data_IF_926286342387
#
_entry.id   IF_926286342387
#
_cell.length_a   1.000
_cell.length_b   1.000
_cell.length_c   1.000
_cell.angle_alpha   90.00
_cell.angle_beta   90.00
_cell.angle_gamma   90.00
#
_symmetry.space_group_name_H-M   'P 1'
#
loop_
_entity.id
_entity.type
_entity.pdbx_description
1 polymer ?
#
# COMPACT_ATOMS: atom_id res chain seq x y z
N UNK A 1 2.91 1.90 -67.24
CA UNK A 1 3.48 1.80 -66.27
C UNK A 1 2.61 1.61 -65.00
N UNK A 2 2.53 0.19 -64.69
CA UNK A 2 1.54 -0.24 -63.58
C UNK A 2 2.15 0.03 -62.22
N UNK A 3 1.79 0.81 -61.54
CA UNK A 3 1.72 0.98 -59.67
C UNK A 3 2.00 -0.28 -58.97
N UNK A 4 3.21 -0.87 -58.46
CA UNK A 4 2.95 -1.36 -57.84
C UNK A 4 2.39 -1.62 -56.95
N UNK A 5 0.73 -3.19 -56.84
CA UNK A 5 0.21 -3.45 -56.08
C UNK A 5 0.12 -2.94 -54.64
N UNK A 6 0.26 -2.42 -53.88
CA UNK A 6 -0.04 -2.15 -52.47
C UNK A 6 -0.83 -3.76 -51.59
N UNK A 7 0.64 -4.05 -51.26
CA UNK A 7 0.54 -5.46 -50.70
C UNK A 7 -0.43 -5.05 -49.04
N UNK A 8 -1.69 -6.03 -48.78
CA UNK A 8 -1.97 -5.41 -47.27
C UNK A 8 -0.74 -6.21 -46.39
N UNK A 9 -0.54 -5.78 -45.42
CA UNK A 9 0.82 -5.95 -44.82
C UNK A 9 1.35 -5.10 -43.84
N UNK A 10 1.08 -3.92 -42.71
CA UNK A 10 1.72 -3.18 -42.31
C UNK A 10 0.42 -2.57 -41.59
N UNK A 11 0.26 -3.41 -40.19
CA UNK A 11 -0.20 -1.99 -38.92
C UNK A 11 0.56 -2.78 -37.69
N UNK A 12 1.44 -3.93 -38.02
CA UNK A 12 1.91 -4.81 -37.04
C UNK A 12 2.76 -3.86 -35.21
N UNK A 13 3.96 -2.97 -36.60
CA UNK A 13 4.76 -1.91 -35.88
C UNK A 13 4.15 -1.03 -34.83
N UNK A 14 2.80 -0.78 -35.26
CA UNK A 14 2.42 0.13 -34.21
C UNK A 14 1.59 -0.28 -33.26
N UNK A 15 0.98 -1.62 -33.43
CA UNK A 15 0.78 -2.44 -32.12
C UNK A 15 1.91 -3.25 -31.09
N UNK A 16 2.70 -3.65 -32.29
CA UNK A 16 3.42 -4.01 -31.22
C UNK A 16 4.34 -3.24 -30.35
N UNK A 17 4.35 -1.91 -30.67
CA UNK A 17 5.09 -0.93 -30.04
C UNK A 17 4.03 -0.33 -28.97
N UNK A 18 3.25 -0.23 -29.07
CA UNK A 18 2.02 0.40 -28.39
C UNK A 18 1.96 -0.83 -27.09
N UNK A 19 2.12 -2.47 -27.79
CA UNK A 19 1.98 -3.74 -26.51
C UNK A 19 3.24 -3.70 -25.57
N UNK A 20 4.31 -2.97 -26.02
CA UNK A 20 5.30 -2.79 -25.34
C UNK A 20 5.47 -1.45 -24.16
N UNK A 21 5.29 -0.28 -25.12
CA UNK A 21 4.92 1.02 -24.11
C UNK A 21 3.46 0.22 -22.92
N UNK A 22 2.70 -0.87 -22.91
CA UNK A 22 1.90 -0.78 -21.91
C UNK A 22 3.02 -1.93 -20.49
N UNK A 23 3.53 -2.65 -21.01
CA UNK A 23 4.30 -4.01 -20.78
C UNK A 23 5.44 -3.43 -20.29
N UNK A 24 6.02 -2.01 -20.63
CA UNK A 24 6.72 -1.25 -19.63
C UNK A 24 6.42 -0.48 -18.78
N UNK A 25 5.27 0.03 -18.71
CA UNK A 25 4.02 0.70 -18.17
C UNK A 25 3.95 0.17 -16.94
N UNK A 26 3.34 -1.15 -16.88
CA UNK A 26 2.89 -1.88 -15.76
C UNK A 26 4.27 -2.35 -14.93
N UNK A 27 5.32 -3.07 -15.78
CA UNK A 27 5.96 -3.18 -15.02
C UNK A 27 7.05 -1.98 -14.24
N UNK A 28 6.79 -0.69 -14.17
CA UNK A 28 7.11 0.62 -13.68
C UNK A 28 6.12 0.62 -12.70
N UNK A 29 4.81 0.75 -12.53
CA UNK A 29 3.86 0.33 -11.69
C UNK A 29 4.06 -0.85 -10.29
N UNK A 30 4.09 -2.02 -10.49
CA UNK A 30 4.59 -2.74 -10.52
C UNK A 30 5.80 -2.60 -9.15
N UNK A 31 6.72 -1.83 -9.60
CA UNK A 31 8.34 -1.30 -8.81
C UNK A 31 7.57 -0.42 -7.77
N UNK A 32 6.51 0.92 -8.33
CA UNK A 32 5.96 2.01 -7.67
C UNK A 32 5.55 1.12 -6.45
N UNK A 33 4.31 0.02 -6.79
CA UNK A 33 3.68 -0.77 -5.86
C UNK A 33 4.24 -1.36 -4.34
N UNK A 34 5.74 -1.70 -5.20
CA UNK A 34 6.38 -2.70 -4.03
C UNK A 34 7.33 -1.74 -3.09
N UNK A 35 7.49 -0.37 -3.69
CA UNK A 35 8.31 0.45 -3.05
C UNK A 35 7.41 0.78 -1.55
N UNK A 36 6.05 1.52 -2.48
CA UNK A 36 5.15 2.31 -1.49
C UNK A 36 5.18 1.26 -0.09
N UNK A 37 4.82 0.19 -0.67
CA UNK A 37 4.63 -1.29 0.62
C UNK A 37 6.01 -0.83 1.53
N UNK A 38 7.24 -0.90 1.05
CA UNK A 38 8.70 -0.94 1.50
C UNK A 38 8.93 0.43 2.21
N UNK A 39 8.26 0.90 1.48
CA UNK A 39 8.20 2.53 2.86
C UNK A 39 7.55 2.72 3.65
N UNK A 40 6.48 1.75 3.71
CA UNK A 40 5.47 1.62 4.92
C UNK A 40 5.95 1.10 5.82
N UNK A 41 6.50 -0.09 5.57
CA UNK A 41 7.69 -1.53 6.68
C UNK A 41 8.59 -0.21 7.24
N UNK A 42 9.56 0.23 6.31
CA UNK A 42 10.60 1.17 7.01
C UNK A 42 9.99 2.39 7.73
N UNK A 43 9.05 2.88 7.92
CA UNK A 43 8.28 3.51 8.30
C UNK A 43 7.94 3.17 9.93
N UNK A 44 6.93 2.32 9.85
CA UNK A 44 6.94 0.99 10.82
C UNK A 44 8.39 0.76 12.04
N UNK A 45 8.83 0.72 11.20
CA UNK A 45 10.31 -0.28 11.80
C UNK A 45 10.74 1.15 12.70
N UNK A 46 11.29 1.97 11.87
CA UNK A 46 11.65 3.68 12.44
C UNK A 46 11.04 3.93 13.43
N UNK A 47 9.42 4.08 13.66
CA UNK A 47 8.47 4.31 14.65
C UNK A 47 9.12 3.69 16.06
N UNK A 48 9.08 1.82 16.02
CA UNK A 48 9.60 0.80 16.70
C UNK A 48 10.63 1.50 17.47
N UNK A 49 11.72 1.76 16.73
CA UNK A 49 13.15 1.69 17.12
C UNK A 49 12.60 3.47 18.51
N UNK A 50 12.34 4.50 17.44
CA UNK A 50 12.34 5.72 17.88
C UNK A 50 11.44 5.03 19.10
N UNK A 51 10.06 4.81 19.11
CA UNK A 51 9.57 4.63 20.90
C UNK A 51 9.88 4.19 21.49
N UNK A 52 9.96 2.57 21.15
CA UNK A 52 11.45 1.64 22.01
C UNK A 52 12.60 2.35 22.30
N UNK A 53 13.25 3.50 22.07
CA UNK A 53 14.55 4.35 21.91
C UNK A 53 15.73 3.19 21.56
N UNK A 54 15.12 2.62 20.79
CA UNK A 54 16.59 1.11 20.32
C UNK A 54 17.60 1.83 20.39
N UNK A 55 17.55 3.17 19.81
CA UNK A 55 19.00 4.02 19.12
C UNK A 55 20.13 4.22 20.86
N UNK A 56 19.53 4.21 21.67
CA UNK A 56 19.92 4.69 22.92
C UNK A 56 22.02 4.62 23.25
N UNK A 57 21.20 2.87 22.96
CA UNK A 57 23.06 2.54 23.18
C UNK A 57 24.01 3.04 22.18
N UNK A 58 23.62 3.21 21.39
CA UNK A 58 24.90 4.28 20.52
C UNK A 58 24.49 5.22 19.89
N UNK A 59 23.84 6.35 20.47
CA UNK A 59 23.37 7.51 19.02
C UNK A 59 22.57 8.69 20.71
N UNK A 60 23.22 9.77 20.66
CA UNK A 60 22.55 10.37 21.05
C UNK A 60 21.47 10.82 21.09
N UNK A 61 20.69 10.68 19.99
CA UNK A 61 19.62 11.01 19.42
C UNK A 61 18.79 10.75 18.59
N UNK A 62 17.60 10.42 18.29
CA UNK A 62 17.06 9.55 17.00
C UNK A 62 17.37 10.08 15.84
N UNK A 63 17.56 11.30 15.94
CA UNK A 63 18.08 11.94 14.06
C UNK A 63 18.99 11.50 14.02
N UNK A 64 20.37 11.61 14.92
CA UNK A 64 21.98 11.34 15.03
C UNK A 64 21.75 9.75 14.27
N UNK A 65 20.81 8.97 14.61
CA UNK A 65 21.10 7.85 14.46
C UNK A 65 20.43 7.51 12.61
N UNK A 66 19.48 8.25 12.48
CA UNK A 66 18.98 8.10 11.35
C UNK A 66 19.99 8.60 10.21
N UNK A 67 20.07 9.83 10.55
CA UNK A 67 21.56 10.08 9.50
C UNK A 67 22.99 9.31 9.39
N UNK A 68 23.35 8.49 10.75
CA UNK A 68 24.62 8.09 10.69
C UNK A 68 24.32 7.26 10.14
N UNK A 69 23.16 5.97 10.54
CA UNK A 69 23.00 4.23 10.10
C UNK A 69 22.43 4.33 8.67
N UNK A 70 21.71 5.51 8.22
CA UNK A 70 21.03 5.28 7.13
C UNK A 70 20.43 6.56 5.99
N UNK A 71 21.77 7.34 6.24
CA UNK A 71 21.80 8.67 5.38
C UNK A 71 20.24 9.82 5.35
N UNK A 72 19.26 9.45 6.50
CA UNK A 72 18.25 10.07 6.27
C UNK A 72 18.10 11.20 7.22
N UNK A 73 17.53 11.99 6.41
CA UNK A 73 17.38 13.13 6.95
C UNK A 73 16.16 13.65 8.33
N UNK A 74 16.15 14.52 9.94
CA UNK A 74 15.29 14.13 10.52
C UNK A 74 14.00 14.45 9.73
N UNK A 75 13.58 14.97 8.64
CA UNK A 75 11.96 15.25 8.29
C UNK A 75 11.96 14.09 7.52
N UNK A 76 12.74 13.12 6.33
CA UNK A 76 12.15 12.30 5.59
C UNK A 76 11.60 10.68 6.62
N UNK A 77 12.57 10.93 7.88
CA UNK A 77 12.71 9.79 8.49
C UNK A 77 11.10 9.66 9.20
N UNK A 78 10.53 10.70 9.94
CA UNK A 78 9.28 11.52 10.35
C UNK A 78 8.37 11.23 9.30
N UNK A 79 8.45 12.12 7.98
CA UNK A 79 7.57 11.84 6.80
C UNK A 79 7.04 10.02 6.33
N UNK A 80 8.19 9.02 7.05
CA UNK A 80 8.08 7.74 6.85
C UNK A 80 7.15 7.59 7.00
N UNK A 81 7.11 7.39 8.66
CA UNK A 81 6.84 7.15 10.03
C UNK A 81 5.53 7.71 10.02
N UNK A 82 4.68 8.96 9.39
CA UNK A 82 3.65 9.61 9.22
C UNK A 82 2.77 8.97 8.29
N UNK A 83 3.65 8.50 7.14
CA UNK A 83 3.03 7.50 5.78
C UNK A 83 2.44 6.18 6.76
N UNK A 84 3.53 5.69 7.46
CA UNK A 84 3.05 4.03 8.03
C UNK A 84 1.56 4.31 9.15
N UNK A 85 1.87 5.42 10.14
CA UNK A 85 0.49 5.89 10.82
C UNK A 85 -0.77 6.11 10.06
N UNK A 86 -0.78 6.67 8.94
CA UNK A 86 -2.23 7.15 8.34
C UNK A 86 -2.49 5.66 7.73
N UNK A 87 -1.59 4.56 7.21
CA UNK A 87 -1.94 3.21 6.69
C UNK A 87 -2.42 2.41 7.83
N UNK A 88 -1.71 2.31 8.64
CA UNK A 88 -2.47 1.23 9.72
C UNK A 88 -3.93 2.07 10.36
N UNK A 89 -3.75 3.19 10.25
CA UNK A 89 -5.58 4.04 10.46
C UNK A 89 -6.08 2.97 9.69
N UNK A 90 -6.16 3.54 8.23
CA UNK A 90 -6.67 3.09 7.55
C UNK A 90 -7.35 1.72 7.58
N UNK A 91 -5.89 0.99 7.82
CA UNK A 91 -6.40 -0.92 8.05
C UNK A 91 -7.15 -0.96 9.02
N UNK A 92 -6.98 -0.09 10.19
CA UNK A 92 -7.93 -0.49 11.26
C UNK A 92 -9.33 -0.21 11.29
N UNK A 93 -9.65 1.21 10.47
CA UNK A 93 -10.68 1.32 10.06
C UNK A 93 -11.72 0.27 9.11
N UNK A 94 -10.93 -0.20 8.01
CA UNK A 94 -11.69 -1.20 7.47
C UNK A 94 -11.43 -2.44 7.99
N UNK A 95 -10.89 -2.50 9.28
CA UNK A 95 -11.42 -3.50 10.09
C UNK A 95 -12.89 -3.80 10.43
N UNK A 96 -13.00 -2.31 11.44
CA UNK A 96 -13.92 -2.11 11.78
C UNK A 96 -15.11 -2.69 11.29
N UNK A 97 -15.42 -1.68 9.93
CA UNK A 97 -16.09 -1.98 9.04
C UNK A 97 -16.60 -3.07 8.35
N UNK A 98 -15.67 -4.33 8.42
CA UNK A 98 -15.97 -5.50 8.14
C UNK A 98 -15.96 -6.31 8.93
N UNK A 99 -16.50 -6.02 10.69
CA UNK A 99 -17.04 -6.86 11.64
C UNK A 99 -18.47 -6.62 11.77
N UNK A 100 -19.13 -7.24 11.57
CA UNK A 100 -20.74 -7.36 11.37
C UNK A 100 -21.02 -6.91 12.64
N UNK A 101 -21.45 -5.68 12.85
CA UNK A 101 -22.64 -5.14 14.08
C UNK A 101 -24.04 -5.93 13.84
N UNK A 102 -23.88 -6.97 14.34
CA UNK A 102 -25.28 -8.06 13.93
C UNK A 102 -25.19 -9.17 14.91
N UNK A 103 -24.87 -9.42 16.63
CA UNK A 103 -25.60 -9.91 17.14
C UNK A 103 -26.57 -9.11 17.51
N UNK A 104 -27.85 -9.13 17.00
CA UNK A 104 -29.00 -8.71 17.64
C UNK A 104 -29.61 -9.85 18.51
N UNK A 105 -29.91 -9.77 20.08
CA UNK A 105 -30.65 -10.78 20.70
C UNK A 105 -31.33 -11.19 19.94
N UNK A 106 -31.41 -12.44 19.76
CA UNK A 106 -33.30 -13.09 19.05
C UNK A 106 -34.51 -12.74 20.06
N UNK A 107 -34.61 -11.54 19.50
CA UNK A 107 -36.38 -11.84 20.76
C UNK A 107 -36.83 -12.74 20.45
N UNK A 108 -37.40 -13.62 22.44
CA UNK A 108 -37.74 -14.90 22.49
C UNK A 108 -39.14 -14.59 21.86
N UNK A 109 -39.82 -15.43 20.55
CA UNK A 109 -40.71 -15.78 20.34
C UNK A 109 -41.68 -16.28 21.09
N UNK A 110 -42.60 -15.43 21.49
CA UNK A 110 -43.89 -16.14 22.64
C UNK A 110 -44.56 -16.26 21.38
N UNK A 111 -44.80 -17.40 20.92
CA UNK A 111 -46.29 -17.49 19.87
C UNK A 111 -47.09 -18.03 21.07
N UNK A 112 -48.08 -17.06 20.39
CA UNK A 112 -50.03 -17.76 20.85
C UNK A 112 -50.17 -18.40 20.51
N UNK A 113 -50.30 -19.77 22.03
CA UNK A 113 -51.23 -20.56 22.07
C UNK A 113 -51.41 -21.03 23.48
N UNK A 114 -52.46 -20.73 24.05
CA UNK A 114 -53.61 -22.28 25.06
C UNK A 114 -54.90 -20.71 25.23
N UNK A 115 -55.97 -21.72 24.23
CA UNK A 115 -56.53 -22.71 24.33
C UNK A 115 -57.86 -22.60 25.38
N UNK A 116 -58.88 -22.58 24.70
CA UNK A 116 -60.36 -23.01 24.88
C UNK A 116 -60.80 -21.85 25.91
#
# INVERSE_FOLDING_TARGET
>A
MSYPSYLPGEPVAAADQLSALRDDLEQQESVIERGLESFIEIGRALAKIRDDRLYRHEYASFEVYCQSRWNLSRKRAYDLMSAATVVDGMEAALEMATSPIGDTPALPANEGRRGS
#
